data_IF_330978388215
#
_entry.id   IF_330978388215
#
_cell.length_a   1.000
_cell.length_b   1.000
_cell.length_c   1.000
_cell.angle_alpha   90.00
_cell.angle_beta   90.00
_cell.angle_gamma   90.00
#
_symmetry.space_group_name_H-M   'P 1'
#
loop_
_entity.id
_entity.type
_entity.pdbx_description
1 polymer ?
#
# COMPACT_ATOMS: atom_id res chain seq x y z
N UNK A 1 10.32 -16.05 10.67
CA UNK A 1 9.22 -15.66 10.07
C UNK A 1 7.74 -14.88 11.03
N UNK A 2 7.30 -15.63 11.98
CA UNK A 2 6.50 -14.20 12.87
C UNK A 2 7.69 -13.46 12.79
N UNK A 3 8.26 -13.29 13.62
CA UNK A 3 9.49 -11.77 13.85
C UNK A 3 8.70 -11.08 12.69
N UNK A 4 9.61 -11.53 11.62
CA UNK A 4 9.41 -10.63 10.03
C UNK A 4 7.75 -9.89 9.94
N UNK A 5 6.93 -10.85 10.08
CA UNK A 5 5.80 -10.42 9.96
C UNK A 5 5.11 -9.15 10.96
N UNK A 6 5.63 -9.38 12.07
CA UNK A 6 5.24 -8.86 13.36
C UNK A 6 5.71 -7.49 12.85
N UNK A 7 6.99 -7.08 12.63
CA UNK A 7 7.77 -5.76 12.23
C UNK A 7 7.14 -5.43 10.83
N UNK A 8 6.75 -6.14 9.88
CA UNK A 8 6.21 -6.02 8.56
C UNK A 8 4.74 -4.98 9.09
N UNK A 9 3.69 -6.01 10.36
CA UNK A 9 2.71 -5.18 10.00
C UNK A 9 3.01 -3.94 10.93
N UNK A 10 4.13 -3.89 12.31
CA UNK A 10 4.50 -2.60 12.67
C UNK A 10 4.80 -1.44 11.56
N UNK A 11 5.69 -1.52 10.64
CA UNK A 11 6.34 -0.83 9.25
C UNK A 11 4.65 -0.18 8.43
N UNK A 12 3.29 -0.87 8.12
CA UNK A 12 2.69 -1.09 7.90
C UNK A 12 1.87 0.09 8.31
N UNK A 13 1.78 -0.11 9.83
CA UNK A 13 0.73 0.53 10.34
C UNK A 13 1.52 1.87 10.76
N UNK A 14 2.28 1.65 11.02
CA UNK A 14 3.79 3.23 11.87
C UNK A 14 3.63 4.36 10.12
N UNK A 15 3.90 3.51 8.97
CA UNK A 15 3.53 4.57 8.03
C UNK A 15 2.20 4.98 7.97
N UNK A 16 0.50 4.13 7.75
CA UNK A 16 -0.36 4.70 7.99
C UNK A 16 -0.67 5.82 8.83
N UNK A 17 -0.21 5.74 10.01
CA UNK A 17 -0.68 6.59 11.47
C UNK A 17 0.21 7.71 11.36
N UNK A 18 1.44 7.87 10.61
CA UNK A 18 2.09 8.70 9.88
C UNK A 18 1.48 9.61 8.89
N UNK A 19 0.92 9.24 7.72
CA UNK A 19 -0.03 9.81 6.73
C UNK A 19 -1.21 10.37 7.67
N UNK A 20 -1.87 9.56 8.19
CA UNK A 20 -3.01 9.95 9.40
C UNK A 20 -2.82 11.23 9.68
N UNK A 21 -1.60 11.29 10.76
CA UNK A 21 -1.30 12.67 11.07
C UNK A 21 -0.80 13.79 10.15
N UNK A 22 -0.44 13.41 9.29
CA UNK A 22 0.18 14.75 8.17
C UNK A 22 -1.47 14.81 7.80
N UNK A 23 -2.10 14.02 7.00
CA UNK A 23 -3.52 14.93 6.01
C UNK A 23 -4.39 14.51 6.80
N UNK A 24 -5.08 13.92 7.74
CA UNK A 24 -6.02 13.22 8.51
C UNK A 24 -6.66 12.29 8.12
N UNK A 25 -8.07 11.73 7.62
CA UNK A 25 -8.45 10.97 7.11
C UNK A 25 -9.61 10.95 6.38
N UNK A 26 -10.05 11.07 4.94
CA UNK A 26 -11.42 10.97 4.42
C UNK A 26 -11.07 9.80 3.13
N UNK A 27 -12.01 9.11 3.43
CA UNK A 27 -11.78 8.07 2.42
C UNK A 27 -12.72 8.35 0.86
N UNK A 28 -13.44 8.95 0.99
CA UNK A 28 -13.84 9.60 -0.11
C UNK A 28 -12.86 10.63 -1.33
N UNK A 29 -11.93 11.26 -0.89
CA UNK A 29 -10.37 11.71 -0.98
C UNK A 29 -9.34 10.94 -0.69
N UNK A 30 -8.38 10.64 -1.44
CA UNK A 30 -6.95 9.75 -0.93
C UNK A 30 -6.40 10.79 -0.79
N UNK A 31 -5.57 10.07 0.02
CA UNK A 31 -3.87 10.99 0.58
C UNK A 31 -2.87 11.35 -0.72
N UNK A 32 -3.12 12.51 -1.39
CA UNK A 32 -1.99 12.71 -2.13
C UNK A 32 -0.32 12.10 -1.98
N UNK A 33 -0.26 12.10 -0.83
CA UNK A 33 1.20 11.15 -0.69
C UNK A 33 0.50 9.88 0.44
N UNK A 34 0.73 8.27 -0.04
CA UNK A 34 0.73 7.35 0.77
C UNK A 34 1.53 6.38 0.83
N UNK A 35 2.53 6.37 2.00
CA UNK A 35 3.93 5.75 2.44
C UNK A 35 3.19 3.87 2.25
N UNK A 36 2.40 4.04 3.12
CA UNK A 36 1.97 2.53 3.52
C UNK A 36 1.62 1.79 1.89
N UNK A 37 1.72 1.65 1.02
CA UNK A 37 1.93 1.18 -0.31
C UNK A 37 3.16 0.99 -0.67
N UNK A 38 4.24 1.34 -0.69
CA UNK A 38 5.34 1.25 -0.79
C UNK A 38 5.87 0.48 0.29
N UNK A 39 5.45 0.52 1.55
CA UNK A 39 5.76 -0.25 2.36
C UNK A 39 5.27 -1.84 2.18
N UNK A 40 4.18 -1.81 1.45
CA UNK A 40 3.20 -3.46 1.25
C UNK A 40 4.23 -4.14 0.24
N UNK A 41 4.93 -2.91 -0.69
CA UNK A 41 5.33 -3.63 -2.01
C UNK A 41 6.43 -4.29 -1.94
N UNK A 42 7.45 -3.52 -0.68
CA UNK A 42 8.88 -3.65 -0.10
C UNK A 42 8.29 -4.87 0.16
N UNK A 43 7.87 -4.98 1.52
CA UNK A 43 7.45 -6.57 2.42
C UNK A 43 7.01 -7.76 1.40
N UNK A 44 6.62 -7.90 0.50
CA UNK A 44 6.00 -8.80 -0.43
C UNK A 44 7.39 -8.92 -1.45
N UNK A 45 8.00 -8.00 -2.01
CA UNK A 45 9.24 -8.05 -3.02
C UNK A 45 10.52 -9.02 -2.02
N UNK A 46 10.54 -8.45 -0.68
CA UNK A 46 11.83 -8.82 0.62
C UNK A 46 11.48 -10.55 0.81
N UNK A 47 10.01 -10.81 1.13
CA UNK A 47 9.56 -11.91 2.10
C UNK A 47 8.57 -12.96 1.62
N UNK A 48 8.25 -12.13 -0.18
CA UNK A 48 7.57 -13.26 -0.96
C UNK A 48 5.93 -12.97 -0.11
N UNK A 49 5.12 -13.86 -0.70
CA UNK A 49 3.75 -14.14 -0.68
C UNK A 49 3.72 -14.38 1.37
N UNK A 50 5.01 -14.88 2.10
CA UNK A 50 4.84 -15.12 3.51
C UNK A 50 4.66 -13.69 4.50
N UNK A 51 4.80 -12.22 3.59
CA UNK A 51 4.56 -11.08 4.29
C UNK A 51 3.33 -10.63 4.76
N UNK A 52 2.40 -11.55 3.64
CA UNK A 52 0.60 -11.68 3.68
C UNK A 52 0.41 -11.32 5.06
N UNK A 53 0.96 -12.06 5.87
CA UNK A 53 -0.15 -12.03 7.37
C UNK A 53 0.10 -10.61 7.85
N UNK A 54 1.35 -10.34 7.71
CA UNK A 54 1.86 -9.05 8.52
C UNK A 54 1.30 -7.56 7.74
N UNK A 55 1.47 -7.58 6.47
CA UNK A 55 0.97 -7.09 5.75
C UNK A 55 -0.86 -6.50 6.24
N UNK A 56 -1.32 -7.76 6.43
CA UNK A 56 -2.90 -7.46 6.18
C UNK A 56 -3.28 -7.06 7.81
N UNK A 57 -2.52 -7.39 9.13
CA UNK A 57 -2.85 -7.12 10.19
C UNK A 57 -2.42 -5.79 10.38
N UNK A 58 -1.54 -5.35 9.42
CA UNK A 58 -0.84 -4.15 9.86
C UNK A 58 -1.89 -2.99 9.33
N UNK A 59 -1.89 -3.09 8.10
CA UNK A 59 -3.34 -2.75 7.19
C UNK A 59 -4.72 -2.49 8.10
N UNK A 60 -5.24 -4.23 8.93
CA UNK A 60 -6.02 -4.13 9.79
C UNK A 60 -6.33 -3.39 10.87
N UNK A 61 -5.05 -3.05 11.58
CA UNK A 61 -4.95 -2.17 13.16
C UNK A 61 -4.94 -0.63 12.68
N UNK A 62 -4.69 -0.36 11.00
CA UNK A 62 -4.67 1.45 10.62
C UNK A 62 -5.91 1.51 10.14
N UNK A 63 -6.72 0.57 9.72
CA UNK A 63 -8.53 0.60 9.52
C UNK A 63 -9.75 0.44 10.70
N UNK A 64 -8.74 0.22 11.76
CA UNK A 64 -9.57 -0.25 13.22
C UNK A 64 -8.90 1.21 14.06
N UNK A 65 -7.65 1.53 14.31
CA UNK A 65 -7.58 2.55 14.81
C UNK A 65 -7.29 3.90 14.67
N UNK A 66 -6.87 3.82 13.39
CA UNK A 66 -6.95 5.23 12.55
C UNK A 66 -8.33 5.49 11.70
N UNK A 67 -8.99 4.59 11.10
CA UNK A 67 -9.96 5.07 10.22
C UNK A 67 -11.41 5.27 10.27
N UNK A 68 -11.44 4.62 11.95
CA UNK A 68 -12.82 4.26 12.59
C UNK A 68 -13.60 2.86 11.84
N UNK A 69 -12.98 2.24 11.31
CA UNK A 69 -13.84 1.30 10.60
C UNK A 69 -15.01 0.66 11.72
N UNK A 70 -15.08 0.93 12.52
CA UNK A 70 -16.22 0.34 14.04
C UNK A 70 -17.77 1.51 13.80
N UNK A 71 -17.53 2.93 13.25
CA UNK A 71 -18.31 3.63 13.38
C UNK A 71 -18.67 3.87 11.38
N UNK A 72 -19.58 2.79 11.13
CA UNK A 72 -20.06 2.94 9.99
C UNK A 72 -19.76 1.95 8.70
N UNK A 73 -18.24 1.95 8.71
CA UNK A 73 -17.93 1.43 7.59
C UNK A 73 -17.06 -0.51 7.67
N UNK A 74 -18.17 -0.79 8.89
CA UNK A 74 -17.52 -1.77 9.25
C UNK A 74 -17.46 -3.07 8.17
N UNK A 75 -17.83 -2.71 6.85
CA UNK A 75 -17.92 -3.86 6.11
C UNK A 75 -17.17 -3.86 4.73
N UNK A 76 -17.12 -1.89 4.08
CA UNK A 76 -16.36 -1.87 3.32
C UNK A 76 -14.88 -1.50 3.47
N UNK A 77 -14.41 -0.93 4.78
CA UNK A 77 -13.29 -0.86 5.42
C UNK A 77 -12.25 -1.95 5.07
N UNK A 78 -13.26 -3.14 5.76
CA UNK A 78 -12.30 -4.53 6.04
C UNK A 78 -12.08 -4.94 4.69
N UNK A 79 -12.92 -4.64 3.68
CA UNK A 79 -12.99 -4.87 2.01
C UNK A 79 -11.88 -4.35 1.04
N UNK A 80 -11.97 -3.41 1.36
CA UNK A 80 -11.17 -1.74 0.96
C UNK A 80 -9.83 -2.29 1.08
N UNK A 81 -9.54 -2.80 2.66
CA UNK A 81 -8.48 -2.71 3.06
C UNK A 81 -7.55 -4.38 2.50
N UNK A 82 -8.65 -5.40 2.22
CA UNK A 82 -7.67 -7.00 1.27
C UNK A 82 -7.49 -5.95 0.28
N UNK A 83 -8.61 -5.55 -0.45
CA UNK A 83 -7.80 -5.15 -1.96
C UNK A 83 -6.90 -4.52 -1.75
N UNK A 84 -6.56 -3.24 -1.00
CA UNK A 84 -4.89 -2.61 -0.74
C UNK A 84 -4.12 -3.53 -0.28
N UNK A 85 -4.08 -4.80 0.47
CA UNK A 85 -3.22 -5.76 0.69
C UNK A 85 -3.01 -6.72 -0.64
N UNK A 86 -4.01 -6.99 -1.01
CA UNK A 86 -4.13 -8.23 -2.28
C UNK A 86 -3.35 -7.57 -3.45
N UNK A 87 -3.44 -5.80 -3.82
CA UNK A 87 -2.93 -5.23 -5.22
C UNK A 87 -1.82 -5.31 -5.35
N UNK A 88 -0.71 -5.10 -4.75
CA UNK A 88 0.72 -5.67 -4.67
C UNK A 88 0.79 -7.04 -4.73
N UNK A 89 -0.03 -7.98 -4.52
CA UNK A 89 0.42 -9.34 -4.80
C UNK A 89 -0.03 -9.62 -6.12
N UNK A 90 -1.06 -9.38 -6.72
CA UNK A 90 -1.74 -9.04 -8.12
C UNK A 90 -0.94 -8.47 -8.70
N UNK A 91 -0.29 -7.70 -8.62
CA UNK A 91 0.87 -6.92 -9.91
C UNK A 91 1.74 -7.52 -9.81
N UNK A 92 2.40 -8.18 -8.39
CA UNK A 92 3.85 -9.32 -8.54
C UNK A 92 2.88 -10.42 -9.97
N UNK A 93 2.23 -10.71 -9.30
CA UNK A 93 1.75 -12.35 -10.51
C UNK A 93 1.89 -11.91 -11.60
N UNK A 94 0.95 -10.63 -11.60
CA UNK A 94 1.35 -10.22 -13.62
C UNK A 94 2.43 -9.73 -14.29
N UNK A 95 3.03 -8.73 -13.22
CA UNK A 95 4.76 -8.87 -13.90
C UNK A 95 5.25 -10.01 -14.50
N UNK A 96 5.06 -10.90 -13.29
CA UNK A 96 5.87 -11.87 -13.52
C UNK A 96 5.40 -13.06 -14.62
N UNK A 97 3.82 -13.23 -14.87
CA UNK A 97 3.47 -14.10 -15.46
C UNK A 97 3.86 -13.61 -17.14
N UNK A 98 3.51 -11.90 -17.63
CA UNK A 98 4.24 -11.45 -18.63
C UNK A 98 5.72 -11.37 -18.61
N UNK A 99 6.18 -11.71 -17.76
CA UNK A 99 8.18 -11.90 -18.05
C UNK A 99 8.43 -10.24 -17.77
N UNK A 100 7.63 -9.30 -16.97
CA UNK A 100 7.56 -7.74 -16.88
C UNK A 100 8.88 -7.81 -15.82
N UNK A 101 9.54 -8.47 -15.87
CA UNK A 101 10.25 -8.10 -14.38
C UNK A 101 11.45 -9.13 -14.04
N UNK A 102 12.44 -8.37 -13.61
CA UNK A 102 13.60 -8.94 -12.67
C UNK A 102 13.92 -8.36 -11.77
N UNK A 103 13.01 -8.56 -10.46
CA UNK A 103 13.24 -7.53 -9.21
C UNK A 103 14.37 -7.63 -8.23
N UNK A 104 15.10 -8.42 -8.82
CA UNK A 104 16.39 -9.01 -8.37
C UNK A 104 17.45 -9.14 -9.46
N UNK A 105 18.71 -8.52 -9.67
CA UNK A 105 19.99 -8.59 -10.41
C UNK A 105 20.47 -8.53 -9.87
N UNK A 106 21.78 -9.79 -9.77
CA UNK A 106 23.28 -9.50 -9.14
C UNK A 106 23.08 -9.35 -8.21
N UNK A 107 21.65 -9.38 -6.98
CA UNK A 107 21.39 -9.48 -5.45
C UNK A 107 21.19 -8.02 -4.98
N UNK A 108 21.19 -6.89 -5.93
CA UNK A 108 20.16 -5.55 -5.94
C UNK A 108 19.16 -5.69 -6.48
N UNK A 109 18.07 -5.25 -5.74
CA UNK A 109 16.81 -4.42 -6.47
C UNK A 109 17.18 -3.35 -7.44
N UNK A 110 16.30 -4.28 -8.60
CA UNK A 110 15.71 -3.06 -9.83
C UNK A 110 15.29 -2.11 -9.80
N UNK A 111 15.43 -0.75 -9.29
CA UNK A 111 14.64 0.24 -9.17
C UNK A 111 13.37 0.36 -9.95
N UNK A 112 14.10 0.35 -11.07
CA UNK A 112 12.89 0.64 -12.03
C UNK A 112 11.94 -0.52 -12.85
N UNK A 113 11.68 -1.67 -12.10
CA UNK A 113 11.03 -2.59 -12.34
C UNK A 113 10.13 -2.35 -10.62
N UNK A 114 10.38 -1.93 -9.34
CA UNK A 114 10.12 -1.77 -8.47
C UNK A 114 8.91 -0.67 -8.73
N UNK A 115 9.84 0.82 -9.42
CA UNK A 115 8.91 1.87 -9.98
C UNK A 115 7.64 1.40 -10.76
N UNK A 116 8.00 0.43 -11.83
CA UNK A 116 6.37 -0.18 -12.85
C UNK A 116 5.46 -0.83 -11.63
N UNK A 117 6.25 -1.43 -10.61
CA UNK A 117 5.26 -2.27 -9.88
C UNK A 117 4.70 -1.23 -9.34
N UNK A 118 5.12 -0.47 -8.07
CA UNK A 118 4.26 1.00 -7.65
C UNK A 118 3.41 1.16 -8.11
N UNK A 119 3.61 1.69 -9.74
CA UNK A 119 2.86 2.09 -10.70
C UNK A 119 1.08 1.27 -10.66
N UNK A 120 1.56 0.04 -10.91
CA UNK A 120 0.77 -1.36 -11.23
C UNK A 120 0.02 -1.62 -10.06
N UNK A 121 0.49 -1.42 -8.83
CA UNK A 121 -0.10 -2.26 -7.53
C UNK A 121 -1.05 -0.88 -7.25
N UNK A 122 -1.01 0.34 -7.36
CA UNK A 122 -1.73 1.99 -7.35
C UNK A 122 -2.31 1.43 -8.05
N UNK A 123 -2.53 1.17 -9.13
CA UNK A 123 -3.82 0.71 -10.42
C UNK A 123 -4.72 0.02 -9.90
N UNK A 124 -4.26 -1.00 -9.78
CA UNK A 124 -4.90 -2.31 -9.44
C UNK A 124 -6.05 -1.87 -7.83
N UNK A 125 -5.33 -1.42 -7.27
CA UNK A 125 -5.73 -0.39 -5.35
C UNK A 125 -7.00 -0.04 -5.59
N UNK A 126 -6.56 1.13 -6.85
CA UNK A 126 -7.20 2.50 -6.86
C UNK A 126 -8.58 1.44 -7.73
N UNK A 127 -8.79 0.78 -8.35
CA UNK A 127 -9.86 0.51 -9.41
C UNK A 127 -10.52 -0.44 -8.75
N UNK A 128 -9.59 -1.36 -8.27
CA UNK A 128 -10.48 -2.25 -6.90
C UNK A 128 -11.04 -1.58 -5.63
N UNK A 129 -10.60 -0.43 -5.38
CA UNK A 129 -11.65 0.33 -4.40
C UNK A 129 -12.71 1.09 -5.33
N UNK A 130 -12.21 2.07 -6.56
CA UNK A 130 -13.25 2.07 -6.42
C UNK A 130 -14.81 1.30 -6.90
N UNK A 131 -14.74 0.09 -7.85
CA UNK A 131 -15.70 -0.57 -7.62
C UNK A 131 -16.68 -1.05 -6.34
N UNK A 132 -15.32 -1.28 -5.50
CA UNK A 132 -16.13 -1.25 -3.97
C UNK A 132 -17.02 -0.35 -3.75
N UNK A 133 -16.69 1.31 -3.91
CA UNK A 133 -16.77 2.29 -3.66
C UNK A 133 -18.44 3.04 -4.19
N UNK A 134 -18.07 3.02 -5.63
CA UNK A 134 -18.88 3.51 -6.68
C UNK A 134 -20.25 3.89 -6.72
N UNK A 135 -20.90 2.27 -6.32
CA UNK A 135 -22.39 2.31 -5.91
C UNK A 135 -23.02 2.79 -4.53
N UNK A 136 -21.76 2.43 -3.58
CA UNK A 136 -22.31 1.91 -1.71
C UNK A 136 -22.02 3.03 -0.42
N UNK A 137 -21.20 4.29 -1.44
CA UNK A 137 -20.84 4.80 -0.34
C UNK A 137 -21.48 6.26 -0.45
N UNK A 138 -22.54 7.02 -0.36
CA UNK A 138 -23.20 7.77 0.75
C UNK A 138 -21.84 7.26 2.03
N UNK A 139 -20.55 8.08 1.79
CA UNK A 139 -19.64 8.26 2.93
C UNK A 139 -20.12 9.71 3.64
N UNK A 140 -21.03 9.80 4.80
CA UNK A 140 -21.06 10.65 5.41
C UNK A 140 -22.41 11.73 4.54
N UNK A 141 -23.27 10.85 3.73
CA UNK A 141 -24.14 11.49 2.82
C UNK A 141 -23.36 11.97 1.02
N UNK A 142 -21.86 11.96 1.03
CA UNK A 142 -21.08 12.75 0.00
C UNK A 142 -21.62 11.69 -0.99
N UNK A 143 -21.57 12.14 -2.28
CA UNK A 143 -21.22 11.22 -3.51
C UNK A 143 -19.92 11.14 -3.41
N UNK A 144 -19.73 9.94 -4.23
CA UNK A 144 -18.20 10.24 -4.56
C UNK A 144 -17.76 10.61 -6.20
N UNK A 145 -17.12 11.46 -6.08
CA UNK A 145 -16.91 11.59 -7.18
C UNK A 145 -15.33 10.93 -7.87
N UNK A 146 -16.03 9.76 -9.03
CA UNK A 146 -15.41 9.09 -9.68
C UNK A 146 -13.90 9.26 -10.16
N UNK A 147 -13.66 10.23 -10.51
CA UNK A 147 -12.81 11.12 -11.26
C UNK A 147 -11.54 11.51 -10.04
N UNK A 148 -12.62 12.17 -9.10
CA UNK A 148 -11.33 13.01 -7.98
C UNK A 148 -10.96 12.21 -6.99
N UNK A 149 -11.76 11.11 -6.69
CA UNK A 149 -11.57 9.55 -6.25
C UNK A 149 -10.17 8.87 -6.92
N UNK A 150 -10.41 8.61 -8.00
CA UNK A 150 -9.32 8.30 -9.43
C UNK A 150 -8.07 8.66 -8.76
N UNK A 151 -8.03 10.30 -9.28
CA UNK A 151 -7.05 10.92 -9.19
C UNK A 151 -6.34 10.74 -7.90
N UNK A 152 -7.01 11.19 -6.94
CA UNK A 152 -6.27 11.26 -5.23
C UNK A 152 -5.76 9.53 -4.64
N UNK A 153 -6.30 8.92 -4.79
CA UNK A 153 -5.95 7.33 -4.41
C UNK A 153 -4.53 6.93 -5.69
N UNK A 154 -4.95 7.50 -6.66
CA UNK A 154 -3.73 6.77 -8.02
C UNK A 154 -2.28 7.94 -7.41
N UNK A 155 -2.45 8.89 -7.24
CA UNK A 155 -1.31 10.05 -7.04
C UNK A 155 -1.06 9.63 -5.76
N UNK A 156 -1.21 9.28 -4.88
CA UNK A 156 -1.42 9.17 -3.39
C UNK A 156 -0.57 8.14 -3.12
N UNK A 157 -0.87 6.69 -3.87
CA UNK A 157 -0.11 5.43 -4.03
C UNK A 157 0.61 5.22 -4.67
N UNK A 158 1.23 6.03 -5.90
CA UNK A 158 2.24 6.69 -6.74
C UNK A 158 3.07 6.80 -6.28
N UNK A 159 2.72 7.94 -5.40
CA UNK A 159 3.95 9.25 -4.99
C UNK A 159 4.79 8.44 -3.42
N UNK A 160 3.73 8.13 -2.88
CA UNK A 160 3.56 7.93 -1.42
C UNK A 160 4.54 6.46 -2.00
N UNK A 161 4.68 5.68 -2.56
CA UNK A 161 5.32 4.25 -3.27
C UNK A 161 6.50 4.93 -3.00
N UNK A 162 6.76 5.45 -4.44
CA UNK A 162 8.46 5.94 -4.62
C UNK A 162 8.50 6.68 -3.53
N UNK A 163 8.46 7.39 -2.83
CA UNK A 163 8.93 7.68 -2.05
C UNK A 163 9.46 7.22 -0.38
N UNK A 164 8.47 6.15 -0.29
CA UNK A 164 8.85 4.92 0.36
C UNK A 164 9.95 4.20 -0.08
N UNK A 165 9.82 3.55 -0.86
CA UNK A 165 10.39 2.59 -1.94
C UNK A 165 12.26 3.20 -1.90
N UNK A 166 12.34 4.71 -2.41
CA UNK A 166 13.51 5.31 -2.69
C UNK A 166 14.18 5.19 -0.91
N UNK A 167 13.81 5.79 0.35
CA UNK A 167 13.79 6.29 1.06
C UNK A 167 14.67 4.91 1.52
N UNK A 168 13.92 3.89 1.39
CA UNK A 168 14.44 2.12 2.27
C UNK A 168 15.62 2.15 1.06
N UNK A 169 15.35 2.23 -0.13
CA UNK A 169 16.51 1.48 -0.83
C UNK A 169 18.19 2.43 -0.61
N UNK A 170 17.88 3.78 -0.47
CA UNK A 170 18.84 4.49 -1.12
C UNK A 170 19.36 5.56 0.58
N UNK A 171 18.41 5.38 1.66
CA UNK A 171 18.73 6.28 2.95
C UNK A 171 18.86 5.05 4.02
N UNK A 172 18.02 4.40 4.01
CA UNK A 172 17.76 3.71 5.37
C UNK A 172 19.27 1.98 5.00
N UNK A 173 18.77 1.44 3.87
CA UNK A 173 19.56 -0.28 3.86
C UNK A 173 21.02 0.64 3.50
N UNK A 174 21.66 1.75 3.23
CA UNK A 174 23.40 1.91 2.81
C UNK A 174 23.66 1.85 4.32
N UNK A 175 22.94 2.92 5.15
CA UNK A 175 23.13 2.85 6.69
C UNK A 175 23.53 1.61 7.39
N UNK A 176 22.96 0.41 7.04
CA UNK A 176 23.36 -1.16 7.68
C UNK A 176 24.72 -1.35 7.17
N UNK A 177 24.70 -1.02 5.77
CA UNK A 177 25.49 -1.62 5.31
C UNK A 177 27.34 -0.86 5.40
N UNK A 178 27.16 0.35 5.57
CA UNK A 178 28.31 0.75 6.22
C UNK A 178 28.97 0.74 7.83
N UNK A 179 28.23 -0.12 8.32
CA UNK A 179 28.61 -0.56 10.24
C UNK A 179 29.18 -2.19 9.73
N UNK A 180 29.15 -2.57 8.75
CA UNK A 180 29.63 -4.31 8.89
C UNK A 180 31.00 -4.36 7.76
#
# INVERSE_FOLDING_TARGET
>A
MLLNNLIIALVVFLTSALMTFLYGNDISIGNYLWLPMGAKILAYLLFGAWAFIGVLIGSLMSGIFLYDFWNGNEVYGPLGTLVGVLAPLAAIVIMRYFQLSTFFAAGKINFRHVLFLVILSSLINTIGKLFLYIDKVKVDNKEVDALEFMQSYLTGDILGGIVFVFIVLKLVLPLFKNQS
#
